data_IF_898562317548
#
_entry.id   IF_898562317548
#
_cell.length_a   1.000
_cell.length_b   1.000
_cell.length_c   1.000
_cell.angle_alpha   90.00
_cell.angle_beta   90.00
_cell.angle_gamma   90.00
#
_symmetry.space_group_name_H-M   'P 1'
#
loop_
_entity.id
_entity.type
_entity.pdbx_description
1 polymer ?
#
# COMPACT_ATOMS: atom_id res chain seq x y z
N UNK A 1 -64.43 8.51 -28.55
CA UNK A 1 -63.07 9.51 -28.62
C UNK A 1 -62.35 9.67 -27.40
N UNK A 2 -63.10 10.11 -26.51
CA UNK A 2 -62.65 10.22 -25.34
C UNK A 2 -61.89 9.18 -24.45
N UNK A 3 -62.04 8.44 -24.61
CA UNK A 3 -61.65 7.17 -23.98
C UNK A 3 -59.83 6.79 -24.08
N UNK A 4 -59.39 6.95 -25.69
CA UNK A 4 -58.36 6.91 -26.41
C UNK A 4 -57.48 8.14 -25.73
N UNK A 5 -58.02 8.71 -25.63
CA UNK A 5 -57.12 10.03 -24.72
C UNK A 5 -56.72 10.32 -23.40
N UNK A 6 -57.70 9.94 -22.44
CA UNK A 6 -56.89 9.46 -21.41
C UNK A 6 -56.30 7.96 -21.14
N UNK A 7 -55.97 6.72 -22.25
CA UNK A 7 -54.70 5.95 -21.69
C UNK A 7 -53.99 6.63 -22.47
N UNK A 8 -53.82 7.47 -23.38
CA UNK A 8 -52.56 7.77 -23.96
C UNK A 8 -51.97 9.18 -22.95
N UNK A 9 -52.82 9.79 -22.04
CA UNK A 9 -52.24 10.62 -21.11
C UNK A 9 -51.79 9.89 -20.29
N UNK A 10 -52.16 8.40 -19.87
CA UNK A 10 -52.04 7.97 -18.60
C UNK A 10 -50.51 7.48 -19.07
N UNK A 11 -50.26 6.86 -20.49
CA UNK A 11 -49.00 6.32 -20.47
C UNK A 11 -47.75 7.39 -20.69
N UNK A 12 -48.11 8.73 -21.31
CA UNK A 12 -47.18 9.29 -21.10
C UNK A 12 -46.87 9.62 -19.75
N UNK A 13 -47.57 9.81 -19.06
CA UNK A 13 -47.16 10.75 -17.64
C UNK A 13 -46.38 9.17 -16.91
N UNK A 14 -46.73 7.99 -17.12
CA UNK A 14 -46.04 6.82 -16.66
C UNK A 14 -44.41 6.90 -17.64
N UNK A 15 -44.22 7.01 -18.59
CA UNK A 15 -42.83 7.51 -19.25
C UNK A 15 -42.32 8.44 -18.35
N UNK A 16 -42.81 9.91 -17.98
CA UNK A 16 -42.41 10.96 -17.37
C UNK A 16 -41.87 10.64 -16.74
N UNK A 17 -42.75 9.85 -15.76
CA UNK A 17 -42.47 9.64 -14.25
C UNK A 17 -41.20 8.55 -14.65
N UNK A 18 -40.96 7.59 -15.17
CA UNK A 18 -39.58 6.71 -15.44
C UNK A 18 -38.55 7.43 -15.93
N UNK A 19 -38.53 8.18 -16.57
CA UNK A 19 -37.68 9.36 -16.76
C UNK A 19 -37.24 9.99 -15.97
N UNK A 20 -38.06 10.68 -14.86
CA UNK A 20 -37.46 11.38 -13.82
C UNK A 20 -36.78 10.67 -12.58
N UNK A 21 -37.05 9.41 -12.84
CA UNK A 21 -37.11 8.40 -11.85
C UNK A 21 -35.53 7.06 -12.26
N UNK A 22 -34.97 7.74 -13.47
CA UNK A 22 -34.05 7.84 -14.43
C UNK A 22 -32.42 8.51 -14.70
N UNK A 23 -33.25 10.17 -13.73
CA UNK A 23 -31.80 10.82 -13.99
C UNK A 23 -31.32 10.73 -13.06
N UNK A 24 -30.32 9.56 -12.70
CA UNK A 24 -29.36 9.72 -11.70
C UNK A 24 -28.70 10.99 -11.64
N UNK A 25 -29.21 11.54 -10.55
CA UNK A 25 -28.35 12.50 -10.27
C UNK A 25 -26.77 12.61 -10.24
N UNK A 26 -26.12 12.94 -11.69
CA UNK A 26 -24.96 13.39 -11.79
C UNK A 26 -24.71 14.81 -10.94
N UNK A 27 -25.54 15.02 -10.05
CA UNK A 27 -25.04 16.35 -8.86
C UNK A 27 -24.13 16.23 -8.29
N UNK A 28 -22.87 16.69 -8.77
CA UNK A 28 -22.06 17.58 -7.80
C UNK A 28 -21.36 16.43 -6.63
N UNK A 29 -20.87 15.13 -6.88
CA UNK A 29 -20.42 14.25 -6.12
C UNK A 29 -18.99 15.10 -5.52
N UNK A 30 -19.27 14.85 -4.27
CA UNK A 30 -18.01 15.14 -3.27
C UNK A 30 -17.04 14.37 -3.70
N UNK A 31 -15.30 15.12 -4.25
CA UNK A 31 -13.88 14.40 -4.68
C UNK A 31 -13.60 14.08 -3.20
N UNK A 32 -13.24 13.00 -3.00
CA UNK A 32 -12.27 12.73 -2.09
C UNK A 32 -10.60 12.12 -2.53
N UNK A 33 -9.56 12.80 -2.66
CA UNK A 33 -8.45 13.14 -3.12
C UNK A 33 -7.69 11.82 -2.17
N UNK A 34 -7.02 10.98 -2.55
CA UNK A 34 -6.15 9.68 -1.59
C UNK A 34 -4.94 9.95 -2.58
N UNK A 35 -3.84 10.08 -1.80
CA UNK A 35 -2.36 9.55 -2.19
C UNK A 35 -2.39 8.94 -1.19
N UNK A 36 -1.19 7.27 -1.79
CA UNK A 36 -1.25 6.55 -1.75
C UNK A 36 0.07 5.64 -2.17
N UNK A 37 0.86 4.79 -1.22
CA UNK A 37 2.22 4.25 -2.36
C UNK A 37 1.87 3.07 -3.38
N UNK A 38 2.64 3.34 -4.60
CA UNK A 38 2.43 2.08 -5.47
C UNK A 38 2.86 0.50 -4.70
N UNK A 39 3.43 0.52 -3.83
CA UNK A 39 3.31 -0.90 -3.25
C UNK A 39 1.76 -1.37 -2.72
N UNK A 40 1.29 -0.29 -1.77
CA UNK A 40 -0.40 -0.38 -1.74
C UNK A 40 -1.46 -0.73 -3.20
N UNK A 41 -1.19 -0.01 -3.53
CA UNK A 41 -2.21 0.02 -5.21
C UNK A 41 -1.80 -1.10 -5.50
N UNK A 42 -0.50 -1.37 -5.90
CA UNK A 42 0.02 -2.55 -6.86
C UNK A 42 -0.77 -3.79 -5.86
N UNK A 43 -1.21 -3.68 -5.17
CA UNK A 43 -1.91 -4.91 -4.16
C UNK A 43 -3.43 -5.01 -4.54
N UNK A 44 -4.31 -4.08 -4.78
CA UNK A 44 -5.57 -3.77 -5.27
C UNK A 44 -6.01 -3.58 -4.44
N UNK A 45 -5.58 -3.54 -3.15
CA UNK A 45 -6.33 -3.42 -2.07
C UNK A 45 -7.79 -2.43 -1.40
N UNK A 46 -7.00 -1.36 -2.08
CA UNK A 46 -8.08 0.15 -1.69
C UNK A 46 -8.62 0.36 -3.06
N UNK A 47 -8.65 -0.37 -4.21
CA UNK A 47 -9.95 -0.56 -5.11
C UNK A 47 -10.96 -1.27 -4.74
N UNK A 48 -10.76 -2.20 -3.95
CA UNK A 48 -11.65 -3.59 -3.27
C UNK A 48 -12.39 -2.25 -2.28
N UNK A 49 -11.51 -1.56 -1.59
CA UNK A 49 -12.15 -0.39 -0.17
C UNK A 49 -12.87 0.05 -0.73
N UNK A 50 -12.38 1.03 -1.96
CA UNK A 50 -13.15 2.22 -2.66
C UNK A 50 -14.33 1.74 -3.46
N UNK A 51 -14.32 0.68 -4.39
CA UNK A 51 -15.93 0.13 -4.69
C UNK A 51 -16.56 -0.15 -3.26
N UNK A 52 -16.42 -0.53 -2.38
CA UNK A 52 -17.21 -1.03 -0.77
C UNK A 52 -17.70 0.16 -0.52
N UNK A 53 -16.69 1.45 -0.19
CA UNK A 53 -16.97 2.59 0.26
C UNK A 53 -18.12 3.34 -0.64
N UNK A 54 -17.71 3.60 -1.47
CA UNK A 54 -18.68 4.62 -2.97
C UNK A 54 -19.88 3.85 -2.99
N UNK A 55 -19.91 2.43 -2.59
CA UNK A 55 -21.72 1.77 -2.65
C UNK A 55 -22.32 2.17 -1.54
N UNK A 56 -21.48 2.81 -0.10
CA UNK A 56 -22.28 2.92 0.95
C UNK A 56 -22.10 4.65 0.90
N UNK A 57 -21.33 5.23 0.59
CA UNK A 57 -21.40 6.58 0.19
C UNK A 57 -21.47 7.08 -1.18
N UNK A 58 -22.76 7.06 -1.93
CA UNK A 58 -22.64 7.50 -3.46
C UNK A 58 -22.79 8.84 -3.86
N UNK A 59 -22.74 9.50 -3.14
CA UNK A 59 -22.41 11.36 -3.05
C UNK A 59 -20.67 11.27 -3.31
N UNK A 60 -19.76 10.83 -2.30
CA UNK A 60 -18.88 10.73 -2.74
C UNK A 60 -17.77 10.43 -3.87
N UNK A 61 -16.84 10.30 -4.36
CA UNK A 61 -16.21 9.95 -5.58
C UNK A 61 -14.42 10.13 -4.90
N UNK A 62 -14.43 8.63 -5.02
CA UNK A 62 -12.61 8.45 -4.52
C UNK A 62 -11.85 8.81 -5.91
N UNK A 63 -10.85 9.13 -5.09
CA UNK A 63 -9.73 10.03 -6.41
C UNK A 63 -8.19 8.72 -5.99
N UNK A 64 -7.79 7.90 -6.38
CA UNK A 64 -6.48 7.39 -5.68
C UNK A 64 -5.50 7.74 -6.27
N UNK A 65 -4.55 8.02 -6.45
CA UNK A 65 -3.03 8.89 -7.04
C UNK A 65 -1.99 8.04 -6.27
N UNK A 66 -1.27 6.92 -6.73
CA UNK A 66 -0.09 6.66 -5.74
C UNK A 66 1.29 7.29 -6.60
N UNK A 67 2.18 6.70 -5.85
CA UNK A 67 3.81 7.32 -5.54
C UNK A 67 4.31 6.54 -4.69
N UNK A 68 5.82 6.75 -4.71
CA UNK A 68 6.16 6.86 -3.18
C UNK A 68 6.06 7.23 -1.90
N UNK A 69 6.31 7.31 -1.20
CA UNK A 69 5.97 7.38 0.86
C UNK A 69 6.35 9.00 0.28
N UNK A 70 7.53 9.99 -0.18
CA UNK A 70 7.85 10.76 -0.24
C UNK A 70 6.66 11.76 -0.88
N UNK A 71 6.33 11.52 -2.04
CA UNK A 71 5.65 12.28 -3.16
C UNK A 71 4.28 11.79 -2.66
N UNK A 72 3.36 10.64 -1.91
CA UNK A 72 2.27 10.63 -1.02
C UNK A 72 2.02 11.51 0.06
N UNK A 73 3.24 11.71 0.64
CA UNK A 73 3.18 12.68 1.89
C UNK A 73 3.04 14.02 1.04
N UNK A 74 3.58 14.34 0.16
CA UNK A 74 3.88 16.20 -0.30
C UNK A 74 3.10 16.46 -1.20
N UNK A 75 2.08 14.94 -1.78
CA UNK A 75 0.72 15.63 -2.23
C UNK A 75 0.02 16.32 -1.00
N UNK A 76 0.28 15.64 -0.03
CA UNK A 76 -0.57 16.06 1.67
C UNK A 76 -0.54 17.33 1.87
N UNK A 77 1.35 17.99 1.84
CA UNK A 77 1.45 18.93 2.23
C UNK A 77 0.95 20.02 1.39
N UNK A 78 0.61 19.93 -0.19
CA UNK A 78 0.30 20.61 -0.90
C UNK A 78 -1.23 21.11 -1.32
N UNK A 79 -1.81 19.85 -0.38
CA UNK A 79 -3.48 20.12 -0.85
C UNK A 79 -3.65 19.58 -2.31
N UNK A 80 -2.81 18.65 -2.44
CA UNK A 80 -2.99 17.66 -4.06
C UNK A 80 -3.80 16.47 -3.72
N UNK A 81 -3.66 16.27 -1.96
CA UNK A 81 -4.44 15.13 -1.62
C UNK A 81 -5.34 15.74 -0.14
N UNK A 82 -6.35 14.82 -0.18
CA UNK A 82 -7.64 15.11 1.05
C UNK A 82 -7.08 13.92 2.42
N UNK A 83 -6.32 12.49 1.75
CA UNK A 83 -6.16 11.72 3.26
C UNK A 83 -5.12 11.41 2.16
N UNK A 84 -3.80 10.95 3.03
CA UNK A 84 -2.83 10.18 2.87
C UNK A 84 -2.65 8.80 3.40
N UNK A 85 -2.66 7.52 2.38
CA UNK A 85 -2.44 6.44 3.34
C UNK A 85 -0.68 5.86 2.62
N UNK A 86 -0.38 5.64 4.20
CA UNK A 86 0.87 5.23 3.33
C UNK A 86 1.53 3.88 4.71
N UNK A 87 2.66 3.59 4.85
CA UNK A 87 3.43 2.79 5.99
C UNK A 87 4.72 3.07 5.76
N UNK A 88 5.53 3.95 6.72
CA UNK A 88 6.41 4.87 6.95
C UNK A 88 6.10 5.45 7.89
N UNK A 89 6.71 4.93 9.43
CA UNK A 89 5.79 5.48 10.91
C UNK A 89 6.40 6.49 11.15
N UNK A 90 8.67 6.58 10.50
CA UNK A 90 8.93 7.72 10.75
C UNK A 90 8.41 8.95 10.00
N UNK A 91 8.39 8.66 8.81
CA UNK A 91 7.69 10.00 7.92
C UNK A 91 6.24 10.40 7.84
N UNK A 92 5.61 9.12 8.88
CA UNK A 92 4.12 9.53 9.00
C UNK A 92 4.37 10.03 10.53
N UNK A 93 5.04 10.17 11.26
CA UNK A 93 4.99 11.22 12.50
C UNK A 93 5.87 12.15 12.47
N UNK A 94 6.24 12.69 11.33
CA UNK A 94 6.94 13.84 11.15
C UNK A 94 5.92 15.11 10.29
N UNK A 95 5.05 14.05 9.30
CA UNK A 95 4.23 15.01 9.04
C UNK A 95 3.11 15.40 9.33
N UNK A 96 2.67 14.84 10.92
CA UNK A 96 1.87 14.87 11.94
C UNK A 96 2.48 15.76 12.73
N UNK A 97 3.87 15.74 13.23
CA UNK A 97 4.36 16.89 14.01
C UNK A 97 4.58 17.85 13.17
N UNK A 98 4.76 18.38 12.20
CA UNK A 98 4.86 19.27 11.27
C UNK A 98 3.28 20.25 11.15
N UNK A 99 2.27 19.13 11.75
CA UNK A 99 0.84 19.61 11.54
C UNK A 99 -0.05 19.92 9.96
N UNK A 100 0.55 19.13 9.16
CA UNK A 100 0.14 18.81 8.12
C UNK A 100 -1.15 17.68 8.15
N UNK A 101 -0.62 16.64 9.18
CA UNK A 101 -2.26 15.58 9.35
C UNK A 101 -2.62 16.09 10.76
N UNK A 102 -4.02 15.74 10.81
CA UNK A 102 -4.67 15.86 11.95
C UNK A 102 -4.77 13.98 13.07
N UNK A 103 -4.32 13.20 12.81
CA UNK A 103 -4.04 11.92 13.42
C UNK A 103 -3.85 10.76 12.64
N UNK A 104 -3.19 9.51 13.21
CA UNK A 104 -2.66 8.69 12.74
C UNK A 104 -3.89 7.56 13.17
N UNK A 105 -4.21 6.57 11.97
CA UNK A 105 -5.23 6.04 12.42
C UNK A 105 -4.21 4.38 11.52
N UNK A 106 -3.93 3.86 11.89
CA UNK A 106 -3.72 2.06 11.50
C UNK A 106 -4.54 1.49 11.27
N UNK A 107 -5.14 0.92 10.05
CA UNK A 107 -6.11 -0.32 9.65
C UNK A 107 -5.74 -1.25 9.78
N UNK A 108 -4.33 -2.01 8.53
CA UNK A 108 -4.16 -3.21 8.38
C UNK A 108 -2.62 -3.23 8.70
N UNK A 109 -2.37 -4.47 8.77
CA UNK A 109 -0.89 -4.73 8.45
C UNK A 109 -0.74 -5.95 7.55
N UNK A 110 0.82 -5.87 7.05
CA UNK A 110 1.96 -7.12 6.55
C UNK A 110 2.73 -7.38 7.00
N UNK A 111 3.99 -7.99 6.20
CA UNK A 111 4.68 -8.39 6.51
C UNK A 111 5.95 -7.98 5.06
N UNK A 112 7.27 -7.28 5.53
CA UNK A 112 7.90 -7.19 4.25
C UNK A 112 8.42 -9.43 4.08
N UNK A 113 8.99 -9.37 3.16
CA UNK A 113 9.75 -10.70 2.76
C UNK A 113 11.20 -10.57 2.62
N UNK A 114 12.20 -11.49 2.69
CA UNK A 114 12.80 -11.76 2.39
C UNK A 114 13.44 -12.93 1.92
N UNK A 115 13.51 -12.35 0.33
CA UNK A 115 13.47 -13.83 -0.61
C UNK A 115 14.93 -14.25 -1.74
N UNK A 116 15.00 -15.10 -1.81
CA UNK A 116 16.90 -15.28 -2.39
C UNK A 116 16.52 -16.37 -3.45
N UNK A 117 17.81 -16.55 -3.82
CA UNK A 117 17.76 -18.24 -4.78
C UNK A 117 17.73 -19.44 -3.70
N UNK A 118 16.94 -20.37 -4.46
CA UNK A 118 17.36 -21.90 -3.18
C UNK A 118 18.04 -22.26 -3.00
N UNK A 119 19.38 -21.57 -4.09
CA UNK A 119 20.76 -21.93 -3.29
C UNK A 119 21.43 -21.74 -2.34
N UNK A 120 20.27 -20.97 -1.86
CA UNK A 120 21.36 -19.93 -0.43
C UNK A 120 22.90 -19.65 -0.27
N UNK A 121 23.35 -18.90 -1.14
CA UNK A 121 24.79 -18.82 -0.99
C UNK A 121 25.39 -17.73 0.03
N UNK A 122 24.33 -17.47 0.88
CA UNK A 122 25.07 -16.50 2.11
C UNK A 122 23.68 -17.24 3.17
N UNK A 123 23.68 -18.19 3.40
CA UNK A 123 22.60 -19.20 4.28
C UNK A 123 22.16 -18.17 4.87
N UNK A 124 21.18 -17.82 4.83
CA UNK A 124 20.02 -16.93 5.51
C UNK A 124 18.98 -17.94 5.91
N UNK A 125 18.95 -19.26 5.30
CA UNK A 125 17.95 -19.98 5.69
C UNK A 125 17.83 -20.44 7.57
N UNK A 126 19.20 -19.81 7.87
CA UNK A 126 19.50 -19.98 9.22
C UNK A 126 19.55 -18.86 9.77
N UNK A 127 19.10 -17.44 9.47
CA UNK A 127 19.36 -16.25 10.05
C UNK A 127 18.09 -16.37 11.19
N UNK A 128 18.24 -15.36 12.18
CA UNK A 128 17.45 -15.38 13.17
C UNK A 128 16.21 -14.33 13.40
N UNK A 129 16.91 -13.43 12.92
CA UNK A 129 16.06 -12.08 12.55
C UNK A 129 16.83 -10.82 11.32
N UNK A 130 15.82 -10.38 10.63
CA UNK A 130 16.30 -9.86 9.56
C UNK A 130 17.50 -9.39 9.63
N UNK A 131 18.46 -8.28 10.22
CA UNK A 131 19.17 -7.75 10.69
C UNK A 131 20.40 -8.98 10.41
N UNK A 132 20.05 -10.19 10.72
CA UNK A 132 20.97 -11.15 11.14
C UNK A 132 21.12 -12.11 9.14
N UNK A 133 19.72 -11.90 8.65
CA UNK A 133 19.85 -12.11 7.03
C UNK A 133 20.77 -11.48 6.44
N UNK A 134 20.80 -9.50 7.03
CA UNK A 134 21.17 -9.04 5.89
C UNK A 134 22.55 -9.23 6.22
N UNK A 135 23.24 -9.33 7.37
CA UNK A 135 24.68 -9.51 8.19
C UNK A 135 25.10 -10.42 7.07
N UNK A 136 24.82 -11.74 6.92
CA UNK A 136 25.19 -13.07 6.33
C UNK A 136 25.54 -12.54 4.83
N UNK A 137 24.45 -12.05 4.02
CA UNK A 137 24.06 -11.35 2.71
C UNK A 137 25.43 -10.69 2.79
N UNK A 138 25.58 -9.36 3.31
CA UNK A 138 26.72 -8.67 3.49
C UNK A 138 28.15 -10.03 3.32
N UNK A 139 28.44 -10.75 4.62
CA UNK A 139 29.76 -11.06 4.33
C UNK A 139 29.77 -12.49 3.37
N UNK A 140 28.51 -12.94 2.96
CA UNK A 140 29.08 -13.78 1.91
C UNK A 140 28.91 -12.51 0.51
N UNK A 141 28.72 -11.61 0.22
CA UNK A 141 29.10 -10.87 -1.12
C UNK A 141 30.73 -10.58 -1.04
N UNK A 142 31.06 -9.84 0.72
CA UNK A 142 32.68 -9.68 0.27
C UNK A 142 33.44 -11.24 -0.07
N UNK A 143 32.62 -12.31 0.18
CA UNK A 143 33.75 -13.50 -0.10
C UNK A 143 33.55 -13.97 -1.35
N UNK A 144 32.06 -13.65 -2.21
CA UNK A 144 31.87 -14.46 -3.04
C UNK A 144 31.01 -13.19 -4.28
N UNK A 145 31.94 -12.57 -4.69
CA UNK A 145 31.27 -12.23 -5.75
C UNK A 145 29.73 -11.92 -6.78
N UNK A 146 29.93 -13.88 -6.81
CA UNK A 146 27.83 -13.85 -7.73
C UNK A 146 27.11 -13.49 -6.14
N UNK A 147 26.81 -13.37 -5.18
CA UNK A 147 25.99 -13.38 -4.32
C UNK A 147 25.84 -11.58 -4.50
N UNK A 148 24.27 -11.68 -4.88
CA UNK A 148 23.81 -10.16 -5.36
C UNK A 148 22.62 -9.63 -4.35
N UNK A 149 22.05 -8.40 -3.65
CA UNK A 149 21.06 -7.94 -3.12
C UNK A 149 20.49 -6.79 -4.09
N UNK A 150 19.36 -7.25 -5.07
CA UNK A 150 18.53 -6.20 -5.33
C UNK A 150 17.61 -5.49 -4.44
N UNK A 151 17.88 -4.14 -4.65
CA UNK A 151 17.48 -3.33 -4.07
C UNK A 151 15.96 -2.15 -5.07
N UNK A 152 15.25 -1.72 -4.49
CA UNK A 152 14.20 -0.94 -5.46
C UNK A 152 14.75 0.35 -5.75
N UNK A 153 15.36 0.82 -4.81
CA UNK A 153 16.47 2.54 -5.15
C UNK A 153 15.41 3.62 -5.40
N UNK A 154 14.44 3.47 -5.10
CA UNK A 154 13.19 4.32 -5.77
C UNK A 154 12.70 5.27 -4.69
N UNK A 155 13.67 5.20 -3.02
CA UNK A 155 12.89 6.34 -2.29
C UNK A 155 11.38 5.72 -1.76
N UNK A 156 10.61 4.36 -2.13
CA UNK A 156 9.70 3.89 -1.48
C UNK A 156 9.68 3.16 -0.15
N UNK A 157 8.38 3.34 0.22
CA UNK A 157 8.39 2.51 1.89
C UNK A 157 8.95 1.10 1.61
N UNK A 158 9.23 0.36 0.95
CA UNK A 158 10.58 -0.56 0.52
C UNK A 158 11.46 -0.42 0.73
N UNK A 159 12.27 0.50 -0.23
CA UNK A 159 13.70 0.94 -0.26
C UNK A 159 13.66 1.26 1.36
N UNK A 160 12.44 2.42 2.16
CA UNK A 160 13.18 3.00 3.19
C UNK A 160 13.33 2.13 4.20
N UNK A 161 13.00 0.84 3.96
CA UNK A 161 12.83 0.09 4.77
C UNK A 161 14.12 -1.03 4.96
N UNK A 162 14.37 -1.46 3.89
CA UNK A 162 15.54 -2.12 3.58
C UNK A 162 16.82 -1.02 3.93
N UNK A 163 16.83 0.12 3.32
CA UNK A 163 18.16 0.86 3.71
C UNK A 163 17.97 1.13 5.50
N UNK A 164 16.58 0.98 6.74
CA UNK A 164 16.74 1.13 7.82
C UNK A 164 17.78 -0.32 8.56
N UNK A 165 17.03 -1.07 7.82
CA UNK A 165 17.92 -2.72 7.96
C UNK A 165 18.99 -2.64 7.71
N UNK A 166 19.61 -2.45 6.68
CA UNK A 166 20.94 -2.16 6.03
C UNK A 166 21.96 -1.26 7.63
N UNK A 167 21.43 -0.30 7.90
CA UNK A 167 21.81 0.86 8.99
C UNK A 167 22.21 0.40 10.01
N UNK A 168 21.00 -0.57 10.90
CA UNK A 168 20.99 -1.31 11.96
C UNK A 168 22.88 -2.21 11.53
N UNK A 169 22.70 -2.91 10.74
CA UNK A 169 23.91 -4.14 10.38
C UNK A 169 25.43 -3.39 9.93
N UNK A 170 25.51 -2.40 9.58
CA UNK A 170 26.67 -1.52 9.07
C UNK A 170 26.60 0.00 8.64
N UNK A 171 27.74 0.51 8.52
CA UNK A 171 27.16 1.94 7.52
C UNK A 171 27.11 1.70 5.81
N UNK A 172 25.61 1.71 5.61
CA UNK A 172 25.02 1.59 4.76
C UNK A 172 25.57 2.23 3.41
N UNK A 173 26.08 3.85 3.79
CA UNK A 173 26.93 4.55 2.82
C UNK A 173 28.65 4.01 2.30
N UNK A 174 28.84 3.62 3.15
CA UNK A 174 30.65 3.23 3.27
C UNK A 174 30.34 1.37 2.44
N UNK A 175 29.91 0.96 2.98
CA UNK A 175 29.79 -0.84 2.75
C UNK A 175 29.12 -0.99 1.67
N UNK A 176 27.61 -0.67 1.50
CA UNK A 176 26.58 -1.31 1.12
C UNK A 176 26.06 -0.39 -0.66
N UNK A 177 25.73 0.92 -0.44
CA UNK A 177 25.53 1.99 -1.41
C UNK A 177 26.83 1.80 -2.56
N UNK A 178 26.45 1.93 -3.42
CA UNK A 178 27.34 1.88 -4.64
C UNK A 178 28.50 0.68 -4.65
N UNK A 179 28.40 -0.38 -4.02
CA UNK A 179 28.77 -1.47 -4.24
C UNK A 179 28.28 -2.73 -5.26
N UNK A 180 29.84 -3.05 -5.69
CA UNK A 180 29.42 -4.16 -6.86
C UNK A 180 28.39 -5.31 -7.00
N UNK A 181 28.14 -5.74 -5.45
CA UNK A 181 27.02 -6.68 -5.46
C UNK A 181 26.09 -6.62 -4.94
N UNK A 182 25.66 -5.00 -4.71
CA UNK A 182 24.31 -4.05 -4.44
C UNK A 182 23.47 -3.44 -5.87
N UNK A 183 22.48 -3.84 -5.88
CA UNK A 183 21.87 -3.61 -7.93
C UNK A 183 20.94 -2.81 -7.29
N UNK A 184 20.82 -1.72 -7.55
CA UNK A 184 19.60 -0.66 -7.42
C UNK A 184 18.80 -0.79 -9.29
N UNK A 185 17.45 -0.79 -8.96
CA UNK A 185 16.59 -1.16 -10.02
C UNK A 185 16.07 0.19 -10.53
N UNK A 186 16.10 1.42 -9.40
CA UNK A 186 14.93 2.17 -9.42
C UNK A 186 13.35 2.57 -10.44
N UNK A 187 13.16 1.05 -9.95
CA UNK A 187 11.73 0.48 -10.65
C UNK A 187 11.08 0.02 -9.35
N UNK A 188 9.72 -0.35 -9.49
CA UNK A 188 8.66 -0.68 -9.06
C UNK A 188 8.79 -2.07 -8.55
N UNK A 189 8.01 -3.05 -7.04
CA UNK A 189 8.54 -3.92 -6.78
C UNK A 189 8.29 -5.12 -7.40
N UNK A 190 7.59 -5.13 -8.09
CA UNK A 190 7.32 -6.73 -9.47
C UNK A 190 8.59 -6.50 -10.29
N UNK A 191 9.38 -5.62 -10.77
CA UNK A 191 10.30 -5.50 -11.62
C UNK A 191 11.95 -5.51 -10.86
N UNK A 192 11.67 -5.41 -9.55
CA UNK A 192 12.23 -5.35 -8.68
C UNK A 192 12.86 -7.49 -8.30
N UNK A 193 11.56 -7.53 -8.25
CA UNK A 193 11.61 -9.08 -8.33
C UNK A 193 12.36 -10.01 -9.45
N UNK A 194 11.92 -9.31 -10.95
CA UNK A 194 12.32 -10.16 -11.67
C UNK A 194 13.56 -9.83 -12.08
N UNK A 195 14.21 -8.72 -11.42
CA UNK A 195 15.53 -8.58 -11.81
C UNK A 195 16.16 -9.57 -10.75
N UNK A 196 15.91 -9.64 -9.40
CA UNK A 196 16.33 -10.41 -8.10
C UNK A 196 15.99 -11.91 -8.78
N UNK A 197 15.36 -12.16 -9.21
CA UNK A 197 15.39 -13.55 -10.04
C UNK A 197 16.24 -14.31 -11.05
N UNK A 198 16.23 -13.40 -12.26
CA UNK A 198 17.45 -13.23 -13.44
C UNK A 198 18.46 -13.29 -12.61
N UNK A 199 18.88 -12.74 -11.85
CA UNK A 199 20.63 -12.48 -11.29
C UNK A 199 20.36 -13.42 -10.30
N UNK A 200 19.44 -14.07 -9.39
CA UNK A 200 19.86 -15.70 -8.50
C UNK A 200 19.98 -14.64 -7.51
N UNK A 201 19.89 -13.31 -7.01
CA UNK A 201 19.58 -12.39 -6.35
C UNK A 201 18.96 -12.74 -4.28
N UNK A 202 18.92 -11.66 -3.75
CA UNK A 202 18.58 -11.78 -2.51
C UNK A 202 18.07 -10.70 -2.92
N UNK A 203 16.44 -10.32 -2.20
CA UNK A 203 15.56 -8.81 -2.05
C UNK A 203 14.95 -8.98 -0.83
N UNK A 204 14.81 -7.78 -0.63
CA UNK A 204 13.08 -7.13 0.20
C UNK A 204 12.23 -6.97 -0.68
N UNK A 205 10.73 -7.65 -0.17
CA UNK A 205 9.73 -7.38 -1.16
C UNK A 205 8.49 -7.66 -0.06
N UNK A 206 7.43 -6.73 -0.26
CA UNK A 206 6.26 -6.87 0.10
C UNK A 206 5.40 -8.26 0.16
N UNK A 207 4.90 -8.71 1.06
CA UNK A 207 3.81 -10.07 1.04
C UNK A 207 3.00 -10.12 -0.01
N UNK A 208 2.20 -9.21 -0.63
CA UNK A 208 1.45 -9.03 -1.94
C UNK A 208 2.16 -9.04 -3.18
N UNK A 209 2.88 -8.40 -3.41
CA UNK A 209 4.22 -8.52 -4.75
C UNK A 209 4.59 -9.72 -4.47
N UNK A 210 4.98 -10.33 -3.47
CA UNK A 210 5.32 -11.48 -3.94
C UNK A 210 4.70 -12.80 -4.03
N UNK A 211 3.25 -12.73 -3.56
CA UNK A 211 2.15 -13.31 -3.88
C UNK A 211 2.20 -13.60 -4.98
N UNK A 212 1.86 -12.39 -5.48
CA UNK A 212 1.06 -12.14 -6.82
C UNK A 212 2.18 -12.84 -7.92
N UNK A 213 3.38 -12.73 -7.96
CA UNK A 213 5.06 -13.18 -8.75
C UNK A 213 5.41 -14.49 -8.49
N UNK A 214 4.62 -15.09 -7.18
CA UNK A 214 6.06 -16.19 -6.61
C UNK A 214 5.32 -17.91 -7.86
N UNK A 215 4.37 -17.74 -8.85
CA UNK A 215 4.03 -18.68 -9.85
C UNK A 215 5.32 -18.44 -10.99
N UNK A 216 5.72 -16.97 -11.07
CA UNK A 216 6.49 -17.04 -12.04
C UNK A 216 8.03 -16.29 -12.11
N UNK A 217 8.42 -16.78 -10.78
CA UNK A 217 9.88 -16.67 -10.07
C UNK A 217 10.45 -17.83 -9.50
N UNK A 218 11.57 -18.17 -9.38
CA UNK A 218 11.87 -19.41 -8.88
C UNK A 218 12.61 -18.36 -7.03
N UNK A 219 12.42 -17.55 -7.00
CA UNK A 219 12.91 -17.02 -5.52
C UNK A 219 12.07 -17.85 -4.78
N UNK A 220 12.47 -18.23 -3.32
CA UNK A 220 11.89 -18.36 -2.23
C UNK A 220 12.28 -17.89 -0.97
N UNK A 221 11.04 -17.73 -0.23
CA UNK A 221 11.18 -17.00 1.20
C UNK A 221 12.04 -17.49 2.09
N UNK A 222 12.64 -16.64 2.42
CA UNK A 222 13.53 -17.28 3.73
C UNK A 222 13.17 -16.71 5.11
N UNK A 223 12.76 -15.05 4.93
CA UNK A 223 11.75 -14.67 6.16
C UNK A 223 10.38 -13.97 5.95
N UNK A 224 9.89 -14.27 7.08
CA UNK A 224 8.78 -13.62 6.40
C UNK A 224 7.90 -13.11 7.61
N UNK A 225 8.28 -13.25 8.82
CA UNK A 225 8.57 -12.70 10.50
C UNK A 225 9.08 -12.39 10.99
N UNK A 226 9.07 -10.95 11.44
CA UNK A 226 10.66 -10.46 12.15
C UNK A 226 9.59 -8.73 12.47
N UNK A 227 10.07 -8.47 13.26
CA UNK A 227 9.95 -7.18 14.10
C UNK A 227 10.18 -6.28 13.34
N UNK A 228 11.57 -6.25 12.42
CA UNK A 228 12.07 -5.46 11.18
C UNK A 228 11.23 -5.33 9.93
N UNK A 229 10.55 -6.49 9.82
CA UNK A 229 9.87 -7.14 8.59
C UNK A 229 8.14 -6.47 8.65
N UNK A 230 7.94 -5.51 9.78
CA UNK A 230 6.38 -5.69 10.13
C UNK A 230 6.37 -3.93 9.12
N UNK A 231 4.88 -4.19 8.53
CA UNK A 231 4.81 -2.74 7.50
C UNK A 231 3.23 -3.01 8.16
N UNK A 232 3.26 -1.83 9.01
CA UNK A 232 1.68 -1.29 9.44
C UNK A 232 1.19 -0.18 8.22
N UNK A 233 0.18 -0.31 7.74
CA UNK A 233 -0.71 0.73 6.69
C UNK A 233 -1.20 1.70 7.82
N UNK A 234 -1.30 3.25 7.53
CA UNK A 234 -1.96 3.90 8.35
C UNK A 234 -2.72 5.14 7.81
N UNK A 235 -4.07 5.79 7.64
CA UNK A 235 -4.63 6.88 6.75
C UNK A 235 -4.37 7.89 8.07
N UNK A 236 -3.80 8.99 7.09
CA UNK A 236 -3.87 10.26 7.87
C UNK A 236 -4.53 11.07 7.45
N UNK A 237 -5.72 12.23 7.94
CA UNK A 237 -6.15 12.94 7.21
C UNK A 237 -4.88 14.12 6.98
N UNK A 238 -5.51 14.83 5.99
CA UNK A 238 -4.95 16.20 5.90
C UNK A 238 -5.32 17.17 6.70
N UNK A 239 -4.73 17.67 7.00
CA UNK A 239 -4.96 18.99 8.34
C UNK A 239 -6.00 20.15 7.87
N UNK A 240 -6.96 21.01 7.62
CA UNK A 240 -7.87 21.68 6.74
C UNK A 240 -7.22 23.06 7.64
N UNK A 241 -6.82 23.20 8.69
CA UNK A 241 -5.97 24.36 9.33
C UNK A 241 -4.96 24.95 8.64
N UNK A 242 -3.99 23.79 8.18
CA UNK A 242 -2.74 24.11 7.79
C UNK A 242 -2.85 23.89 5.95
N UNK A 243 -3.65 23.04 5.59
CA UNK A 243 -3.87 23.16 4.32
C UNK A 243 -5.17 23.47 3.74
N UNK A 244 -4.97 24.26 2.86
CA UNK A 244 -6.41 25.05 2.59
C UNK A 244 -6.86 23.87 1.28
N UNK A 245 -8.22 24.24 1.19
CA UNK A 245 -9.21 23.18 -0.03
C UNK A 245 -9.02 21.81 0.11
N UNK A 246 -8.72 21.00 0.99
CA UNK A 246 -9.16 19.75 1.65
C UNK A 246 -10.48 19.45 2.34
N UNK A 247 -11.06 18.30 1.78
CA UNK A 247 -11.84 17.62 2.30
C UNK A 247 -12.13 17.10 3.08
N UNK A 248 -12.16 17.31 4.50
CA UNK A 248 -11.86 16.83 5.84
C UNK A 248 -12.81 15.58 5.68
N UNK A 249 -14.15 16.74 5.38
CA UNK A 249 -15.18 15.51 5.86
C UNK A 249 -15.19 14.54 5.19
N UNK A 250 -15.16 14.34 4.02
CA UNK A 250 -15.00 13.04 3.45
C UNK A 250 -13.74 12.30 3.27
N UNK A 251 -12.55 12.50 3.95
CA UNK A 251 -11.45 11.93 4.59
C UNK A 251 -11.58 11.31 5.78
N UNK A 252 -12.28 12.04 6.91
CA UNK A 252 -12.68 11.53 8.17
C UNK A 252 -14.06 10.59 7.96
N UNK A 253 -14.97 10.34 7.39
CA UNK A 253 -15.81 9.62 6.50
C UNK A 253 -14.94 8.41 5.83
N UNK A 254 -13.98 8.47 5.08
CA UNK A 254 -12.98 6.96 4.68
C UNK A 254 -12.57 6.43 6.09
N UNK A 255 -12.04 7.12 6.56
CA UNK A 255 -11.08 6.94 8.00
C UNK A 255 -11.79 5.83 8.69
N UNK A 256 -13.31 6.55 9.21
CA UNK A 256 -14.24 5.96 10.05
C UNK A 256 -14.66 4.73 9.05
N UNK A 257 -14.90 4.13 7.96
CA UNK A 257 -15.33 3.59 7.25
C UNK A 257 -14.30 2.35 6.98
N UNK A 258 -12.56 2.65 6.92
CA UNK A 258 -11.73 1.77 6.78
C UNK A 258 -11.34 1.21 8.07
N UNK A 259 -11.91 1.73 9.21
CA UNK A 259 -12.13 0.72 11.13
C UNK A 259 -13.38 0.45 10.98
N UNK A 260 -14.23 0.92 10.34
CA UNK A 260 -15.65 -0.05 10.08
C UNK A 260 -15.61 -1.94 10.39
N UNK A 261 -15.91 -2.26 11.00
CA UNK A 261 -16.13 -3.81 11.31
C UNK A 261 -16.09 -4.66 9.42
N UNK A 262 -16.99 -3.87 8.85
CA UNK A 262 -17.70 -4.24 7.36
C UNK A 262 -15.86 -3.81 6.49
N UNK A 263 -15.70 -3.08 6.77
CA UNK A 263 -13.87 -3.01 5.93
C UNK A 263 -12.69 -3.79 6.30
N UNK A 264 -12.86 -4.21 7.34
CA UNK A 264 -11.84 -4.51 8.50
C UNK A 264 -12.12 -5.99 8.17
N UNK A 265 -13.16 -6.41 8.01
CA UNK A 265 -13.79 -8.12 7.34
C UNK A 265 -13.47 -8.05 5.79
N UNK A 266 -13.13 -7.15 5.25
CA UNK A 266 -12.66 -6.93 4.05
C UNK A 266 -11.52 -6.90 3.70
N UNK A 267 -10.66 -6.12 4.42
CA UNK A 267 -9.63 -6.32 4.74
C UNK A 267 -8.56 -7.87 5.21
N UNK A 268 -9.34 -8.58 5.79
CA UNK A 268 -8.95 -9.93 6.79
C UNK A 268 -9.36 -10.65 5.72
N UNK A 269 -10.01 -10.47 4.57
CA UNK A 269 -10.70 -11.44 3.36
C UNK A 269 -9.87 -11.79 2.73
N UNK A 270 -8.87 -10.44 2.45
CA UNK A 270 -8.37 -10.06 0.85
C UNK A 270 -7.40 -10.75 0.69
N UNK A 271 -7.45 -11.33 -0.77
CA UNK A 271 -6.86 -12.03 -1.43
C UNK A 271 -7.09 -13.84 -1.25
N UNK A 272 -7.73 -14.15 -0.28
CA UNK A 272 -7.96 -15.99 -0.07
C UNK A 272 -8.08 -16.19 -0.94
N UNK A 273 -9.16 -16.06 -1.80
CA UNK A 273 -9.53 -16.53 -3.03
C UNK A 273 -8.68 -16.68 -3.99
N UNK A 274 -7.36 -15.92 -4.20
CA UNK A 274 -6.33 -15.77 -5.53
C UNK A 274 -5.41 -16.48 -4.82
N UNK A 275 -4.73 -16.07 -3.58
CA UNK A 275 -3.56 -16.63 -3.41
C UNK A 275 -3.72 -17.43 -2.08
N UNK A 276 -5.00 -18.06 -1.52
CA UNK A 276 -5.25 -19.16 -0.39
C UNK A 276 -4.79 -18.63 0.99
N UNK A 277 -4.84 -17.65 0.99
CA UNK A 277 -3.85 -16.25 2.29
C UNK A 277 -4.33 -15.22 2.12
N UNK A 278 -4.85 -14.72 3.11
CA UNK A 278 -4.92 -12.96 2.97
C UNK A 278 -3.56 -12.25 3.18
N UNK A 279 -3.56 -11.17 2.24
CA UNK A 279 -2.64 -10.16 2.20
C UNK A 279 -2.65 -9.30 3.18
N UNK A 280 -3.52 -9.27 3.65
CA UNK A 280 -3.01 -8.27 5.31
C UNK A 280 -3.76 -9.03 6.29
N UNK A 281 -3.35 -8.20 7.35
CA UNK A 281 -3.98 -8.74 8.87
C UNK A 281 -4.62 -7.80 9.00
N UNK A 282 -6.16 -7.29 9.42
CA UNK A 282 -7.17 -6.38 9.74
C UNK A 282 -6.97 -6.05 11.37
N UNK A 283 -6.54 -4.58 11.88
CA UNK A 283 -6.33 -4.72 12.89
C UNK A 283 -7.84 -4.43 14.21
N UNK A 284 -9.01 -4.36 13.39
CA UNK A 284 -10.22 -4.25 13.94
C UNK A 284 -10.34 -3.54 14.95
N UNK A 285 -9.98 -2.01 14.85
CA UNK A 285 -9.30 -1.40 16.31
C UNK A 285 -8.54 -1.42 16.83
N UNK A 286 -8.08 -2.61 16.84
CA UNK A 286 -6.81 -3.11 17.89
C UNK A 286 -5.66 -2.24 17.72
N UNK A 287 -4.91 -2.24 18.43
CA UNK A 287 -3.48 -1.43 19.07
C UNK A 287 -2.45 -2.28 17.60
N UNK A 288 -2.04 -1.98 16.92
CA UNK A 288 -1.16 -2.12 16.06
C UNK A 288 0.08 -2.86 16.68
N UNK A 289 0.88 -3.72 15.82
CA UNK A 289 1.89 -4.89 16.70
C UNK A 289 3.04 -3.78 16.61
N UNK A 290 3.67 -3.57 18.50
CA UNK A 290 4.90 -3.04 17.88
C UNK A 290 6.22 -3.51 17.32
N UNK A 291 6.65 -2.57 16.31
CA UNK A 291 7.75 -2.97 15.86
C UNK A 291 9.37 -2.80 16.39
#
# INVERSE_FOLDING_TARGET
MEKKYVAMAALIAVIIGAAIYGISDNGNRQILRISTTTSLEDTGLLESVEAAFEKKYPDIDVQIVSGGTGIALERGKRGDADLVIVHDRTREKEFIKEGYGTGRYPFAYNYFYIVGPKSDPANISEAKSAEDAFRRILEAAARNPSVKFVSRGDNSGTNSREIKIWKNVTDYNATVNGSAWYIETGSGMGDTLRVADQKGAYTLTDSGTYLAYRSNITLVTYLTQDKALLNVYAAIPVNPEKVSGVNSVAAEKFVDFLLSDECQKLIADYGKDKYGQSLFTALFGGDEPKS
#
